data_IF_725641175956
#
_entry.id   IF_725641175956
#
_cell.length_a   1.000
_cell.length_b   1.000
_cell.length_c   1.000
_cell.angle_alpha   90.00
_cell.angle_beta   90.00
_cell.angle_gamma   90.00
#
_symmetry.space_group_name_H-M   'P 1'
#
loop_
_entity.id
_entity.type
_entity.pdbx_description
1 polymer ?
#
# COMPACT_ATOMS: atom_id res chain seq x y z
N UNK A 1 -47.63 24.31 20.86
CA UNK A 1 -47.24 23.34 20.28
C UNK A 1 -46.67 23.59 19.02
N UNK A 2 -46.28 25.00 18.90
CA UNK A 2 -45.51 25.26 17.55
C UNK A 2 -44.38 25.88 17.70
N UNK A 3 -44.22 26.44 18.69
CA UNK A 3 -43.04 27.12 19.46
C UNK A 3 -42.00 25.60 19.46
N UNK A 4 -42.19 24.82 20.25
CA UNK A 4 -41.83 23.38 20.34
C UNK A 4 -41.30 22.90 19.02
N UNK A 5 -41.87 22.94 17.94
CA UNK A 5 -41.63 22.21 16.62
C UNK A 5 -40.98 23.61 16.01
N UNK A 6 -40.89 24.75 16.29
CA UNK A 6 -39.77 25.27 15.64
C UNK A 6 -38.64 25.44 16.19
N UNK A 7 -38.36 24.95 17.65
CA UNK A 7 -37.03 24.80 18.08
C UNK A 7 -36.43 23.60 17.97
N UNK A 8 -37.07 22.24 17.11
CA UNK A 8 -37.06 21.46 17.12
C UNK A 8 -36.70 21.43 15.71
N UNK A 9 -36.58 22.33 14.77
CA UNK A 9 -36.51 22.34 13.45
C UNK A 9 -35.07 22.83 13.54
N UNK A 10 -34.97 24.00 14.76
CA UNK A 10 -33.80 24.86 14.93
C UNK A 10 -32.94 23.98 15.00
N UNK A 11 -33.02 23.07 16.23
CA UNK A 11 -31.84 22.09 16.34
C UNK A 11 -31.17 21.01 15.27
N UNK A 12 -32.25 20.75 14.68
CA UNK A 12 -32.06 19.82 13.20
C UNK A 12 -31.47 20.78 12.37
N UNK A 13 -31.22 21.92 12.19
CA UNK A 13 -30.77 22.62 11.20
C UNK A 13 -29.01 23.28 11.90
N UNK A 14 -28.63 23.17 13.52
CA UNK A 14 -27.53 23.22 13.83
C UNK A 14 -26.46 21.76 14.04
N UNK A 15 -26.85 20.53 13.25
CA UNK A 15 -26.41 19.44 13.29
C UNK A 15 -26.09 19.38 11.80
N UNK A 16 -25.74 20.10 10.87
CA UNK A 16 -24.74 19.94 9.62
C UNK A 16 -23.56 20.51 10.12
N UNK A 17 -22.81 19.26 10.56
CA UNK A 17 -21.51 19.50 10.88
C UNK A 17 -20.93 19.86 9.13
N UNK A 18 -20.18 20.55 9.24
CA UNK A 18 -19.45 21.31 8.19
C UNK A 18 -17.99 20.11 7.52
N UNK A 19 -18.37 18.95 7.22
CA UNK A 19 -17.07 18.57 6.37
C UNK A 19 -16.39 19.25 5.39
N UNK A 20 -14.97 19.18 6.01
CA UNK A 20 -13.95 20.22 5.27
C UNK A 20 -13.20 19.25 4.24
N UNK A 21 -13.20 19.33 3.70
CA UNK A 21 -12.83 18.63 2.02
C UNK A 21 -12.10 19.25 1.43
N UNK A 22 -10.03 18.22 1.96
CA UNK A 22 -9.25 18.37 1.40
C UNK A 22 -9.02 18.12 -0.06
N UNK A 23 -8.06 18.83 -0.89
CA UNK A 23 -7.83 18.37 -2.30
C UNK A 23 -6.31 18.11 -2.05
N UNK A 24 -6.22 16.69 -2.67
CA UNK A 24 -4.44 15.91 -2.80
C UNK A 24 -4.29 16.13 -3.79
N UNK A 25 -3.00 16.94 -4.52
CA UNK A 25 -2.77 16.65 -5.78
C UNK A 25 -1.32 16.26 -5.94
N UNK A 26 -1.46 15.54 -6.97
CA UNK A 26 0.18 15.10 -7.15
C UNK A 26 0.41 14.06 -8.56
N UNK A 27 2.11 13.20 -8.76
CA UNK A 27 1.77 12.68 -9.57
C UNK A 27 2.99 11.77 -9.68
N UNK A 28 2.41 10.46 -10.37
CA UNK A 28 2.59 9.42 -10.47
C UNK A 28 3.68 8.82 -11.49
N UNK A 29 5.08 8.54 -10.95
CA UNK A 29 5.94 8.10 -12.07
C UNK A 29 6.35 6.98 -11.53
N UNK A 30 6.82 6.26 -12.48
CA UNK A 30 7.52 4.77 -12.70
C UNK A 30 8.99 5.43 -11.72
N UNK A 31 9.66 4.22 -10.92
CA UNK A 31 10.96 4.56 -10.38
C UNK A 31 12.19 4.78 -11.11
N UNK A 32 12.02 3.08 -12.16
CA UNK A 32 13.27 3.10 -13.39
C UNK A 32 13.27 4.11 -14.23
N UNK A 33 12.82 4.83 -14.91
CA UNK A 33 12.69 5.55 -15.89
C UNK A 33 12.58 6.62 -15.64
N UNK A 34 11.48 7.01 -14.64
CA UNK A 34 10.80 8.34 -13.83
C UNK A 34 9.65 8.74 -14.74
N UNK A 35 8.90 7.80 -15.86
CA UNK A 35 7.83 8.48 -16.55
C UNK A 35 7.00 8.44 -16.30
N UNK A 36 6.19 8.95 -16.62
CA UNK A 36 4.72 9.40 -16.08
C UNK A 36 3.84 8.28 -16.00
N UNK A 37 2.93 7.33 -15.02
CA UNK A 37 1.98 6.30 -15.10
C UNK A 37 0.65 6.98 -15.43
N UNK A 38 0.48 6.62 -16.67
CA UNK A 38 -0.63 6.73 -16.85
C UNK A 38 -2.06 5.60 -15.99
N UNK A 39 -3.01 6.25 -15.85
CA UNK A 39 -3.71 5.33 -15.29
C UNK A 39 -3.70 4.51 -14.20
N UNK A 40 -2.60 5.09 -13.64
CA UNK A 40 -2.56 4.85 -12.07
C UNK A 40 -3.87 5.35 -11.09
N UNK A 41 -4.29 4.20 -10.35
CA UNK A 41 -5.69 4.01 -9.08
C UNK A 41 -5.18 4.70 -7.95
N UNK A 42 -5.77 5.70 -7.88
CA UNK A 42 -5.73 6.66 -6.17
C UNK A 42 -6.66 6.50 -5.17
N UNK A 43 -6.56 5.87 -4.06
CA UNK A 43 -7.79 5.61 -3.31
C UNK A 43 -7.52 5.97 -1.93
N UNK A 44 -8.46 5.97 -1.78
CA UNK A 44 -8.60 6.32 0.30
C UNK A 44 -9.35 5.01 0.80
N UNK A 45 -8.68 4.09 1.35
CA UNK A 45 -9.20 2.49 1.72
C UNK A 45 -10.28 3.32 3.09
N UNK A 46 -10.14 3.99 3.76
CA UNK A 46 -11.31 4.39 4.87
C UNK A 46 -12.88 4.79 4.30
N UNK A 47 -12.52 5.80 2.66
CA UNK A 47 -13.30 6.44 2.26
C UNK A 47 -13.85 5.86 0.96
N UNK A 48 -13.15 4.53 0.58
CA UNK A 48 -13.07 4.45 -1.03
C UNK A 48 -13.47 5.29 -1.98
N UNK A 49 -13.19 6.34 -1.73
CA UNK A 49 -12.95 7.41 -2.92
C UNK A 49 -11.76 7.21 -3.40
N UNK A 50 -11.94 7.31 -4.92
CA UNK A 50 -10.38 7.14 -6.16
C UNK A 50 -10.55 7.33 -6.65
N UNK A 51 -9.23 8.13 -7.59
CA UNK A 51 -9.43 8.73 -9.34
C UNK A 51 -8.08 8.28 -9.74
N UNK A 52 -8.19 8.50 -10.72
CA UNK A 52 -6.61 8.26 -12.11
C UNK A 52 -6.31 8.93 -12.31
N UNK A 53 -4.93 8.55 -12.52
CA UNK A 53 -3.90 9.46 -13.38
C UNK A 53 -4.01 9.93 -14.67
N UNK A 54 -3.38 10.70 -15.51
CA UNK A 54 -4.08 11.72 -16.22
C UNK A 54 -2.85 11.29 -17.50
N UNK A 55 -2.26 12.01 -18.45
CA UNK A 55 -1.69 11.43 -19.51
C UNK A 55 -0.49 11.57 -19.26
N UNK A 56 -0.28 12.89 -18.25
CA UNK A 56 0.99 13.31 -17.86
C UNK A 56 1.27 12.50 -16.10
N UNK A 57 0.59 11.57 -15.69
CA UNK A 57 0.64 10.99 -14.66
C UNK A 57 0.29 12.04 -13.48
N UNK A 58 -0.76 12.96 -13.56
CA UNK A 58 -1.14 13.87 -12.65
C UNK A 58 -2.29 13.00 -12.04
N UNK A 59 -2.67 13.36 -10.73
CA UNK A 59 -3.88 13.31 -10.47
C UNK A 59 -4.36 14.36 -8.93
N UNK A 60 -5.66 14.42 -8.65
CA UNK A 60 -6.19 15.30 -7.99
C UNK A 60 -7.50 14.19 -7.32
N UNK A 61 -7.73 14.78 -5.79
CA UNK A 61 -8.83 13.75 -5.47
C UNK A 61 -9.03 14.77 -4.00
N UNK A 62 -10.39 14.69 -4.15
CA UNK A 62 -10.80 15.09 -3.09
C UNK A 62 -11.38 14.37 -1.68
N UNK A 63 -10.53 14.94 -0.95
CA UNK A 63 -10.70 13.54 0.65
C UNK A 63 -11.13 14.58 1.81
N UNK A 64 -11.81 13.75 2.80
CA UNK A 64 -11.93 14.28 3.85
C UNK A 64 -10.74 14.59 4.93
N UNK A 65 -10.49 15.45 6.06
CA UNK A 65 -9.70 15.93 6.67
C UNK A 65 -8.92 15.27 7.47
N UNK A 66 -9.37 14.26 7.56
CA UNK A 66 -9.03 12.40 8.90
C UNK A 66 -8.28 12.03 8.12
N UNK A 67 -8.31 12.12 7.01
CA UNK A 67 -7.60 11.37 5.71
C UNK A 67 -6.16 11.70 6.10
N UNK A 68 -5.23 10.62 6.47
CA UNK A 68 -3.73 11.13 6.39
C UNK A 68 -2.93 10.14 5.22
N UNK A 69 -3.90 9.18 4.62
CA UNK A 69 -2.84 7.66 3.52
C UNK A 69 -3.71 7.84 2.54
N UNK A 70 -3.01 7.67 1.34
CA UNK A 70 -3.58 7.30 0.09
C UNK A 70 -2.92 5.84 -0.20
N UNK A 71 -3.62 5.42 -1.02
CA UNK A 71 -3.06 4.21 -1.65
C UNK A 71 -2.75 3.88 -3.25
N UNK A 72 -1.83 3.99 -4.17
CA UNK A 72 -2.02 4.00 -5.06
C UNK A 72 -1.73 2.36 -5.99
N UNK A 73 -2.12 2.32 -7.08
CA UNK A 73 -1.67 1.13 -7.57
C UNK A 73 -2.06 0.88 -9.10
N UNK A 74 -0.93 0.44 -9.59
CA UNK A 74 -1.34 -0.29 -11.15
C UNK A 74 -0.87 -1.59 -11.57
N UNK A 75 -1.22 -1.83 -12.90
CA UNK A 75 -1.55 -3.14 -12.97
C UNK A 75 0.34 -3.37 -13.56
N UNK A 76 1.14 -4.46 -12.56
CA UNK A 76 2.54 -5.02 -12.88
C UNK A 76 3.14 -3.69 -11.36
N UNK A 77 2.71 -2.99 -10.85
CA UNK A 77 3.31 -2.70 -10.57
C UNK A 77 2.87 -2.58 -8.46
N UNK A 78 4.15 -2.50 -7.98
CA UNK A 78 4.26 -2.70 -6.36
C UNK A 78 2.80 -1.70 -5.61
N UNK A 79 1.57 -2.17 -4.87
CA UNK A 79 0.89 -0.88 -4.56
C UNK A 79 1.28 -0.36 -3.52
N UNK A 80 1.59 1.02 -3.42
CA UNK A 80 2.38 1.82 -2.36
C UNK A 80 0.85 2.68 -1.39
N UNK A 81 1.19 2.48 -0.04
CA UNK A 81 0.60 3.60 0.32
C UNK A 81 1.42 5.29 0.70
N UNK A 82 0.60 5.94 0.60
CA UNK A 82 1.71 6.85 0.67
C UNK A 82 1.07 8.43 1.80
N UNK A 83 1.94 9.01 2.65
CA UNK A 83 1.31 9.60 3.83
C UNK A 83 1.09 10.85 2.56
N UNK A 84 -0.17 11.51 3.07
CA UNK A 84 -0.60 13.07 2.34
C UNK A 84 0.42 14.25 3.01
N UNK A 85 0.92 14.61 2.07
CA UNK A 85 1.88 15.84 2.54
C UNK A 85 1.30 16.65 1.88
N UNK A 86 0.97 18.52 2.51
CA UNK A 86 0.37 19.46 1.87
C UNK A 86 1.54 19.82 0.56
N UNK A 87 0.82 20.05 -0.47
CA UNK A 87 1.41 21.00 -1.87
C UNK A 87 1.02 19.42 -2.43
N UNK A 88 1.85 19.62 -3.73
CA UNK A 88 2.13 18.65 -4.88
C UNK A 88 2.73 17.71 -4.37
N UNK A 89 2.78 15.99 -4.81
CA UNK A 89 3.37 14.94 -4.47
C UNK A 89 4.06 14.06 -5.76
N UNK A 90 4.89 14.10 -5.27
CA UNK A 90 5.72 12.67 -6.41
C UNK A 90 5.70 11.53 -5.72
N UNK A 91 4.93 10.69 -6.60
CA UNK A 91 4.98 9.17 -5.69
C UNK A 91 5.65 8.16 -7.31
N UNK A 92 6.77 7.20 -6.48
CA UNK A 92 7.38 6.73 -7.26
C UNK A 92 6.31 5.14 -7.45
N UNK A 93 6.26 4.19 -8.25
CA UNK A 93 6.27 3.20 -8.07
C UNK A 93 7.16 2.09 -8.40
N UNK A 94 6.89 1.20 -8.03
CA UNK A 94 8.24 0.29 -9.02
C UNK A 94 7.73 -1.19 -9.05
N UNK A 95 8.51 -1.79 -10.20
CA UNK A 95 7.76 -3.30 -10.56
C UNK A 95 7.75 -4.03 -9.51
N UNK A 96 6.16 -5.04 -9.73
CA UNK A 96 5.81 -5.96 -8.48
C UNK A 96 7.24 -6.95 -8.19
N UNK A 97 7.82 -7.55 -9.18
CA UNK A 97 8.81 -7.68 -9.08
C UNK A 97 10.18 -7.61 -8.32
N UNK A 98 10.34 -6.38 -8.39
CA UNK A 98 11.19 -5.65 -7.34
C UNK A 98 10.84 -5.99 -6.02
N UNK A 99 9.54 -5.37 -5.60
CA UNK A 99 9.03 -4.98 -4.58
C UNK A 99 8.94 -6.47 -3.68
N UNK A 100 8.50 -7.88 -4.71
CA UNK A 100 9.02 -9.04 -3.71
C UNK A 100 10.35 -9.84 -3.59
N UNK A 101 10.94 -9.12 -4.69
CA UNK A 101 12.54 -9.63 -3.91
C UNK A 101 12.97 -8.58 -2.28
N UNK A 102 12.22 -7.33 -2.30
CA UNK A 102 12.51 -6.36 -1.40
C UNK A 102 11.81 -7.21 0.04
N UNK A 103 10.67 -7.39 -0.67
CA UNK A 103 10.08 -8.17 0.95
C UNK A 103 10.39 -9.59 1.38
N UNK A 104 11.00 -10.50 0.35
CA UNK A 104 11.74 -11.78 0.44
C UNK A 104 13.31 -11.51 1.79
N UNK A 105 13.87 -10.56 0.94
CA UNK A 105 14.90 -10.20 1.65
C UNK A 105 13.97 -9.56 3.32
N UNK A 106 12.89 -9.15 3.82
CA UNK A 106 12.97 -9.17 5.37
C UNK A 106 12.08 -9.80 5.54
N UNK A 107 11.69 -10.95 5.12
CA UNK A 107 10.99 -12.08 5.84
C UNK A 107 12.12 -13.00 6.46
N UNK A 108 12.33 -12.50 7.90
CA UNK A 108 13.58 -13.41 8.56
C UNK A 108 12.79 -14.40 8.59
N UNK A 109 11.38 -15.12 8.32
CA UNK A 109 11.18 -16.50 8.78
C UNK A 109 11.57 -17.40 7.47
N UNK A 110 11.79 -16.41 6.27
CA UNK A 110 12.55 -17.99 5.33
C UNK A 110 14.33 -18.04 5.77
N UNK A 111 14.94 -17.59 6.68
CA UNK A 111 15.92 -17.78 6.84
C UNK A 111 15.76 -18.98 8.15
N UNK A 112 15.26 -18.46 8.97
CA UNK A 112 14.86 -19.47 9.96
C UNK A 112 14.80 -21.09 9.68
N UNK A 113 13.75 -21.06 8.98
CA UNK A 113 13.00 -22.01 7.65
C UNK A 113 14.53 -22.96 7.36
N UNK A 114 15.28 -22.40 6.18
CA UNK A 114 16.60 -22.91 5.67
C UNK A 114 17.83 -22.84 6.24
N UNK A 115 17.87 -22.68 7.75
CA UNK A 115 19.06 -23.39 8.56
C UNK A 115 18.43 -24.67 8.96
N UNK A 116 16.98 -24.55 9.52
CA UNK A 116 16.77 -26.04 9.79
C UNK A 116 16.96 -26.97 8.72
N UNK A 117 16.39 -26.64 7.46
CA UNK A 117 16.46 -27.35 6.63
C UNK A 117 18.05 -27.93 6.38
N UNK A 118 19.04 -27.00 6.32
CA UNK A 118 20.59 -27.21 6.21
C UNK A 118 20.93 -28.59 6.91
N UNK A 119 20.32 -27.90 8.46
CA UNK A 119 20.92 -28.76 9.59
C UNK A 119 20.37 -30.32 9.08
N UNK A 120 18.84 -30.52 8.82
CA UNK A 120 18.36 -31.93 8.74
C UNK A 120 19.16 -32.46 7.78
N UNK A 121 19.46 -32.08 6.49
CA UNK A 121 20.76 -32.11 5.32
C UNK A 121 21.70 -32.79 5.80
N UNK A 122 22.17 -31.78 6.63
CA UNK A 122 23.79 -32.52 7.34
C UNK A 122 23.65 -33.47 8.00
N UNK A 123 22.90 -33.99 8.53
CA UNK A 123 22.48 -34.98 9.51
C UNK A 123 22.40 -36.46 8.67
N UNK A 124 21.81 -36.22 7.45
CA UNK A 124 21.31 -37.47 6.69
C UNK A 124 22.15 -37.56 5.94
N UNK A 125 23.38 -36.76 5.29
CA UNK A 125 24.84 -36.75 4.86
C UNK A 125 25.63 -37.17 5.93
N UNK A 126 25.94 -37.18 6.61
CA UNK A 126 27.17 -37.84 7.98
C UNK A 126 26.48 -39.14 8.50
N UNK A 127 24.98 -39.78 8.19
CA UNK A 127 24.40 -40.90 8.72
C UNK A 127 24.87 -41.67 7.33
N UNK A 128 24.90 -41.08 5.82
CA UNK A 128 24.86 -41.91 4.65
C UNK A 128 26.59 -42.76 5.38
N UNK A 129 27.40 -41.39 5.47
CA UNK A 129 28.75 -41.60 5.41
C UNK A 129 29.10 -42.58 6.36
N UNK A 130 28.63 -43.11 7.14
CA UNK A 130 28.92 -43.61 8.30
C UNK A 130 28.45 -45.09 8.29
N UNK A 131 27.59 -45.32 7.21
CA UNK A 131 27.17 -46.63 7.15
C UNK A 131 28.71 -47.48 6.35
N UNK A 132 29.29 -48.21 7.01
CA UNK A 132 30.48 -49.18 6.32
C UNK A 132 29.79 -49.78 5.19
N UNK A 133 30.20 -49.62 4.24
CA UNK A 133 30.41 -50.83 3.01
C UNK A 133 30.53 -52.00 3.17
N UNK A 134 30.15 -52.96 3.71
CA UNK A 134 30.66 -54.24 3.88
C UNK A 134 30.50 -54.99 2.79
N UNK A 135 31.99 -54.40 2.04
CA UNK A 135 32.02 -55.74 1.01
C UNK A 135 31.98 -57.01 1.12
N UNK A 136 31.85 -57.78 1.05
CA UNK A 136 31.92 -58.96 0.97
C UNK A 136 33.13 -59.30 -0.18
#
# INVERSE_FOLDING_TARGET
MKKHLLFLLACLFLMTGTVMAKIVKGRVIDSSDKEPIVGASIFVKSTKQGTITDIEGHFSLEIPDNVKTITVSFVGMATREVTITPGEMTIELTAESQALDEVVVVAYGTQKKSSITGAITQVRNEELLKRPVTSV
#
